data_IF_381349840485
#
_entry.id   IF_381349840485
#
_cell.length_a   1.000
_cell.length_b   1.000
_cell.length_c   1.000
_cell.angle_alpha   90.00
_cell.angle_beta   90.00
_cell.angle_gamma   90.00
#
_symmetry.space_group_name_H-M   'P 1'
#
loop_
_entity.id
_entity.type
_entity.pdbx_description
1 polymer ?
#
# COMPACT_ATOMS: atom_id res chain seq x y z
N UNK A 1 -39.70 29.16 12.81
CA UNK A 1 -38.60 29.00 12.48
C UNK A 1 -38.83 28.22 11.03
N UNK A 2 -38.30 28.72 10.05
CA UNK A 2 -38.77 27.35 8.75
C UNK A 2 -37.40 26.21 9.12
N UNK A 3 -38.05 25.31 9.38
CA UNK A 3 -36.89 23.99 9.60
C UNK A 3 -35.86 24.22 8.44
N UNK A 4 -34.84 24.26 8.47
CA UNK A 4 -33.62 24.18 7.54
C UNK A 4 -33.73 22.39 6.91
N UNK A 5 -34.26 21.97 6.05
CA UNK A 5 -34.30 20.66 5.75
C UNK A 5 -33.07 20.54 4.48
N UNK A 6 -32.15 19.49 5.09
CA UNK A 6 -31.20 19.24 3.72
C UNK A 6 -31.81 18.27 2.38
N UNK A 7 -32.94 18.71 2.05
CA UNK A 7 -33.19 18.15 1.05
C UNK A 7 -31.84 18.10 -0.02
N UNK A 8 -31.26 17.18 -0.70
CA UNK A 8 -30.05 16.80 -1.28
C UNK A 8 -31.01 17.38 -2.61
N UNK A 9 -30.14 18.59 -3.20
CA UNK A 9 -30.48 19.71 -3.91
C UNK A 9 -30.61 18.76 -5.92
N UNK A 10 -30.21 17.57 -5.46
CA UNK A 10 -30.20 16.28 -6.67
C UNK A 10 -31.36 15.48 -6.66
N UNK A 11 -32.14 15.63 -5.59
CA UNK A 11 -32.91 13.86 -5.22
C UNK A 11 -32.47 13.09 -5.00
N UNK A 12 -32.69 11.60 -5.97
CA UNK A 12 -32.19 10.53 -5.72
C UNK A 12 -31.35 10.62 -6.83
N UNK A 13 -29.82 9.69 -6.56
CA UNK A 13 -28.57 9.95 -7.56
C UNK A 13 -28.73 8.00 -8.04
N UNK A 14 -28.96 7.74 -9.37
CA UNK A 14 -29.22 6.36 -9.49
C UNK A 14 -27.92 6.14 -9.59
N UNK A 15 -27.56 4.65 -8.98
CA UNK A 15 -26.64 3.80 -9.36
C UNK A 15 -26.35 2.93 -10.20
N UNK A 16 -25.53 2.45 -11.23
CA UNK A 16 -25.84 1.92 -12.00
C UNK A 16 -25.46 0.65 -11.71
N UNK A 17 -24.78 0.13 -10.69
CA UNK A 17 -23.93 -0.62 -9.78
C UNK A 17 -25.37 -1.89 -8.99
N UNK A 18 -26.48 -1.12 -9.11
CA UNK A 18 -27.51 -1.65 -8.92
C UNK A 18 -27.35 -2.11 -6.81
N UNK A 19 -27.37 -3.64 -6.95
CA UNK A 19 -27.93 -3.95 -5.29
C UNK A 19 -26.52 -3.57 -4.92
N UNK A 20 -25.04 -4.04 -5.47
CA UNK A 20 -23.71 -4.85 -4.80
C UNK A 20 -23.03 -2.94 -4.76
N UNK A 21 -23.61 -2.82 -3.98
CA UNK A 21 -22.81 -0.91 -3.60
C UNK A 21 -21.29 -1.42 -3.36
N UNK A 22 -20.74 -2.24 -2.50
CA UNK A 22 -19.25 -2.26 -2.79
C UNK A 22 -18.59 -3.30 -3.79
N UNK A 23 -19.24 -4.09 -4.87
CA UNK A 23 -18.56 -4.86 -5.94
C UNK A 23 -17.70 -4.92 -5.51
N UNK A 24 -16.42 -4.95 -6.16
CA UNK A 24 -15.33 -5.64 -5.87
C UNK A 24 -14.45 -5.78 -4.72
N UNK A 25 -14.82 -4.69 -3.36
CA UNK A 25 -14.61 -4.22 -2.31
C UNK A 25 -15.64 -4.86 -1.16
N UNK A 26 -16.32 -5.93 -1.91
CA UNK A 26 -17.39 -6.65 -0.94
C UNK A 26 -16.63 -7.67 0.06
N UNK A 27 -15.74 -8.70 -0.50
CA UNK A 27 -15.02 -9.93 0.72
C UNK A 27 -13.92 -8.80 1.63
N UNK A 28 -13.50 -7.56 1.46
CA UNK A 28 -12.87 -7.12 2.46
C UNK A 28 -13.46 -6.42 4.20
N UNK A 29 -14.64 -6.45 3.95
CA UNK A 29 -15.28 -6.13 4.89
C UNK A 29 -14.85 -7.09 6.37
N UNK A 30 -14.50 -6.47 7.34
CA UNK A 30 -14.44 -7.53 8.38
C UNK A 30 -13.17 -7.21 9.12
N UNK A 31 -12.35 -8.17 10.07
CA UNK A 31 -11.11 -8.03 10.69
C UNK A 31 -10.09 -8.96 10.00
N UNK A 32 -8.63 -8.65 9.51
CA UNK A 32 -7.99 -9.68 8.96
C UNK A 32 -7.01 -9.26 10.18
N UNK A 33 -5.93 -10.72 10.05
CA UNK A 33 -5.05 -10.81 10.57
C UNK A 33 -3.64 -11.80 10.11
N UNK A 34 -2.45 -11.11 10.44
CA UNK A 34 -1.49 -11.70 9.24
C UNK A 34 -0.17 -11.51 9.87
N UNK A 35 0.45 -11.97 8.94
CA UNK A 35 2.17 -11.14 8.93
C UNK A 35 2.71 -10.86 7.03
N UNK A 36 4.22 -10.48 7.75
CA UNK A 36 4.24 -9.93 6.23
C UNK A 36 5.96 -10.17 6.81
N UNK A 37 6.43 -8.55 5.49
CA UNK A 37 7.62 -8.17 5.33
C UNK A 37 7.69 -7.02 5.02
N UNK A 38 8.56 -6.01 5.34
CA UNK A 38 8.71 -4.49 5.47
C UNK A 38 9.82 -3.94 5.12
N UNK A 39 10.10 -3.70 3.82
CA UNK A 39 12.07 -3.19 3.37
C UNK A 39 11.17 -1.81 3.15
N UNK A 40 12.72 -0.50 4.01
CA UNK A 40 12.64 0.54 4.01
C UNK A 40 13.85 0.96 3.78
N UNK A 41 14.72 2.44 2.78
CA UNK A 41 15.59 3.05 2.70
C UNK A 41 15.35 4.10 2.97
N UNK A 42 15.49 4.09 4.53
CA UNK A 42 15.48 5.31 5.32
C UNK A 42 16.76 6.60 4.76
N UNK A 43 16.54 7.43 4.94
CA UNK A 43 17.70 8.78 5.00
C UNK A 43 18.48 8.42 6.27
N UNK A 44 19.73 8.75 6.22
CA UNK A 44 20.25 8.34 7.18
C UNK A 44 21.61 10.13 7.27
N UNK A 45 22.00 10.67 8.43
CA UNK A 45 22.51 12.06 8.38
C UNK A 45 24.08 11.72 8.06
N UNK A 46 23.64 12.33 6.54
CA UNK A 46 25.78 12.43 6.43
C UNK A 46 26.16 13.72 8.13
N UNK A 47 27.16 13.17 8.67
CA UNK A 47 27.61 14.49 9.81
C UNK A 47 27.98 15.76 8.95
N UNK A 48 27.38 16.58 9.17
CA UNK A 48 28.07 18.05 9.66
C UNK A 48 29.14 18.03 10.03
N UNK A 49 30.75 17.74 9.68
CA UNK A 49 31.88 18.36 10.28
C UNK A 49 32.59 17.70 10.62
N UNK A 50 32.54 16.02 11.14
CA UNK A 50 33.63 15.58 11.60
C UNK A 50 34.00 14.13 11.01
N UNK A 51 34.75 13.93 10.02
CA UNK A 51 36.49 12.97 9.49
C UNK A 51 35.21 12.34 8.28
N UNK A 52 35.72 12.07 7.38
CA UNK A 52 34.92 11.06 6.39
C UNK A 52 35.92 9.75 6.42
N UNK A 53 34.77 8.78 7.26
CA UNK A 53 34.82 7.54 6.88
C UNK A 53 34.06 6.99 7.11
N UNK A 54 33.12 7.31 5.82
CA UNK A 54 31.77 6.58 4.95
C UNK A 54 30.62 8.08 4.69
N UNK A 55 30.77 8.14 2.94
CA UNK A 55 29.12 8.79 2.77
C UNK A 55 28.07 8.14 2.70
N UNK A 56 27.76 7.62 4.09
CA UNK A 56 26.46 7.09 3.90
C UNK A 56 25.16 7.84 4.44
N UNK A 57 24.31 7.65 3.65
CA UNK A 57 23.07 8.96 3.18
C UNK A 57 21.89 7.84 3.41
N UNK A 58 21.72 6.32 3.93
CA UNK A 58 20.86 5.91 4.02
C UNK A 58 21.10 4.83 5.21
N UNK A 59 19.80 4.03 5.43
CA UNK A 59 20.16 2.69 6.38
C UNK A 59 18.51 1.48 5.62
N UNK A 60 18.99 0.55 5.26
CA UNK A 60 18.54 -0.48 4.99
C UNK A 60 17.65 -1.20 6.32
N UNK A 61 15.99 -0.65 6.50
CA UNK A 61 15.39 -1.19 7.48
C UNK A 61 14.65 -2.46 6.94
N UNK A 62 14.45 -3.44 7.46
CA UNK A 62 14.09 -5.07 7.14
C UNK A 62 12.83 -4.95 8.78
N UNK A 63 12.13 -5.59 8.47
CA UNK A 63 10.74 -5.89 9.30
C UNK A 63 10.33 -7.27 9.07
N UNK A 64 10.17 -8.14 10.13
CA UNK A 64 9.25 -8.98 10.15
C UNK A 64 7.83 -8.82 10.33
N UNK A 65 6.95 -8.76 10.05
CA UNK A 65 5.75 -8.20 10.18
C UNK A 65 4.38 -8.88 10.78
N UNK A 66 3.71 -8.43 12.36
CA UNK A 66 2.69 -8.87 12.50
C UNK A 66 1.51 -7.44 12.19
N UNK A 67 -0.08 -7.68 11.65
CA UNK A 67 -0.55 -6.85 10.62
C UNK A 67 -1.90 -7.34 11.28
N UNK A 68 -2.59 -6.18 11.88
CA UNK A 68 -3.89 -6.14 11.64
C UNK A 68 -4.39 -5.30 10.72
N UNK A 69 -5.98 -5.35 9.59
CA UNK A 69 -6.83 -4.64 8.80
C UNK A 69 -7.97 -4.44 9.62
N UNK A 70 -8.61 -3.45 9.67
CA UNK A 70 -10.63 -3.12 9.76
C UNK A 70 -10.39 -2.79 9.16
N UNK A 71 -11.96 -3.33 8.27
CA UNK A 71 -12.60 -2.81 7.31
C UNK A 71 -14.20 -2.25 7.64
N UNK A 72 -14.52 -1.45 8.03
CA UNK A 72 -16.04 -1.04 8.12
C UNK A 72 -16.73 -0.10 7.56
N UNK A 73 -17.92 -1.15 6.87
CA UNK A 73 -18.56 0.12 5.99
C UNK A 73 -19.36 0.97 6.26
N UNK A 74 -19.21 1.85 5.92
CA UNK A 74 -19.65 3.03 5.25
C UNK A 74 -21.04 3.05 4.69
N UNK A 75 -22.15 3.66 5.93
CA UNK A 75 -23.92 2.95 5.41
C UNK A 75 -23.87 4.11 4.87
N UNK A 76 -24.62 4.08 3.47
CA UNK A 76 -25.23 5.09 2.72
C UNK A 76 -24.48 5.32 1.55
N UNK A 77 -24.87 6.28 0.96
CA UNK A 77 -24.03 6.89 -0.48
C UNK A 77 -23.35 7.59 0.13
N UNK A 78 -22.54 7.94 -0.46
CA UNK A 78 -21.34 9.40 -0.27
C UNK A 78 -21.18 10.35 -1.94
N UNK A 79 -22.35 11.40 -1.87
CA UNK A 79 -22.65 11.83 -2.97
C UNK A 79 -21.63 13.03 -3.17
N UNK A 80 -21.04 12.75 -4.82
CA UNK A 80 -20.34 13.83 -5.44
C UNK A 80 -20.90 14.71 -6.56
N UNK A 81 -21.16 15.56 -6.13
CA UNK A 81 -21.52 16.81 -6.95
C UNK A 81 -20.80 17.17 -8.63
N UNK A 82 -21.73 16.37 -9.79
CA UNK A 82 -21.09 16.78 -11.03
C UNK A 82 -21.80 18.26 -11.24
N UNK A 83 -20.22 18.73 -11.75
CA UNK A 83 -20.47 19.92 -12.77
C UNK A 83 -20.55 19.83 -14.42
N UNK A 84 -19.63 18.90 -14.62
CA UNK A 84 -19.51 18.58 -16.00
C UNK A 84 -19.99 16.96 -17.05
N UNK A 85 -20.55 16.27 -15.71
CA UNK A 85 -21.73 15.27 -15.81
C UNK A 85 -22.50 15.24 -14.83
N UNK A 86 -23.41 14.36 -14.35
CA UNK A 86 -24.34 14.62 -13.78
C UNK A 86 -23.55 14.20 -12.07
N UNK A 87 -24.31 13.53 -11.25
CA UNK A 87 -24.04 13.52 -9.70
C UNK A 87 -23.69 12.22 -9.70
N UNK A 88 -22.93 11.58 -8.83
CA UNK A 88 -22.53 10.08 -8.54
C UNK A 88 -22.53 10.23 -7.26
N UNK A 89 -22.94 8.49 -6.78
CA UNK A 89 -22.83 8.05 -5.45
C UNK A 89 -21.64 6.90 -5.50
N UNK A 90 -20.10 7.32 -4.90
CA UNK A 90 -19.29 6.47 -4.09
C UNK A 90 -20.09 5.71 -2.80
N UNK A 91 -19.57 4.63 -2.58
CA UNK A 91 -19.86 3.38 -1.91
C UNK A 91 -18.52 2.93 -0.87
N UNK A 92 -18.28 2.81 0.05
CA UNK A 92 -16.76 2.52 0.68
C UNK A 92 -16.87 1.81 1.59
N UNK A 93 -15.72 1.96 2.57
CA UNK A 93 -15.38 1.04 4.07
C UNK A 93 -14.32 1.96 4.16
N UNK A 94 -14.41 2.36 5.67
CA UNK A 94 -13.54 3.14 6.81
C UNK A 94 -12.56 1.44 6.60
N UNK A 95 -10.79 2.15 7.02
CA UNK A 95 -10.55 1.03 7.11
C UNK A 95 -8.87 1.80 8.04
N UNK A 96 -8.47 0.84 9.21
CA UNK A 96 -7.58 0.78 9.82
C UNK A 96 -6.69 -0.16 9.38
N UNK A 97 -5.32 0.11 9.19
CA UNK A 97 -4.07 -1.12 8.97
C UNK A 97 -3.62 -0.86 10.39
N UNK A 98 -2.95 -1.85 11.48
CA UNK A 98 -1.71 -1.50 12.21
C UNK A 98 -0.75 -2.52 12.13
N UNK A 99 0.34 -2.50 12.03
CA UNK A 99 1.53 -2.77 11.65
C UNK A 99 2.74 -3.07 13.35
N UNK A 100 2.82 -4.19 13.57
CA UNK A 100 3.99 -4.27 14.42
C UNK A 100 5.07 -4.94 13.85
N UNK A 101 6.47 -5.11 14.11
CA UNK A 101 7.51 -5.45 14.23
C UNK A 101 6.99 -7.13 15.06
N UNK A 102 7.55 -7.68 14.70
CA UNK A 102 7.60 -9.27 15.46
C UNK A 102 7.97 -9.83 16.10
N UNK A 103 9.68 -8.83 15.70
CA UNK A 103 10.68 -9.81 16.98
C UNK A 103 11.12 -8.49 17.80
N UNK A 104 10.65 -7.01 17.76
CA UNK A 104 11.62 -5.92 18.40
C UNK A 104 9.97 -5.97 19.78
N UNK A 105 10.21 -5.99 20.57
CA UNK A 105 9.28 -5.96 21.58
C UNK A 105 9.59 -4.43 22.65
N UNK A 106 9.02 -3.84 22.79
CA UNK A 106 9.04 -2.41 23.44
C UNK A 106 7.92 -2.38 24.88
N UNK A 107 8.08 -2.42 25.74
CA UNK A 107 6.83 -2.16 27.12
C UNK A 107 6.36 -3.66 26.86
N UNK A 108 6.82 -4.56 27.00
CA UNK A 108 6.13 -5.54 26.59
C UNK A 108 5.60 -6.35 25.62
N UNK A 109 5.48 -5.30 24.34
CA UNK A 109 4.17 -5.60 23.03
C UNK A 109 5.43 -5.64 21.77
N UNK A 110 4.86 -5.88 20.74
CA UNK A 110 5.88 -5.84 20.05
C UNK A 110 5.45 -4.68 19.40
N UNK A 111 6.62 -4.35 18.81
CA UNK A 111 6.83 -2.86 18.80
C UNK A 111 5.94 -2.29 17.52
N UNK A 112 5.39 -0.96 17.37
CA UNK A 112 4.00 -0.16 16.87
C UNK A 112 5.43 0.39 15.82
N UNK A 113 5.26 -0.25 14.54
CA UNK A 113 5.84 0.64 13.43
C UNK A 113 4.88 1.46 12.37
N UNK A 114 3.86 0.95 12.39
CA UNK A 114 3.01 1.77 11.50
C UNK A 114 1.46 1.84 11.57
N UNK A 115 0.65 2.88 11.98
CA UNK A 115 -0.86 2.69 11.88
C UNK A 115 -1.45 3.84 11.21
N UNK A 116 -2.19 3.16 10.34
CA UNK A 116 -2.49 4.08 8.66
C UNK A 116 -4.55 3.67 9.17
N UNK A 117 -5.12 4.99 9.07
CA UNK A 117 -6.85 5.08 8.61
C UNK A 117 -6.54 5.46 7.74
N UNK A 118 -7.78 4.81 7.02
CA UNK A 118 -8.25 5.74 5.66
C UNK A 118 -9.79 5.00 5.01
N UNK A 119 -10.27 5.37 3.64
CA UNK A 119 -11.48 4.88 3.20
C UNK A 119 -10.56 3.91 1.93
N UNK A 120 -12.16 2.94 1.67
CA UNK A 120 -11.73 2.07 0.37
C UNK A 120 -12.62 2.83 -0.34
N UNK A 121 -12.83 2.89 -1.54
CA UNK A 121 -14.47 3.30 -2.21
C UNK A 121 -14.19 2.96 -3.83
N UNK A 122 -15.33 2.39 -3.43
CA UNK A 122 -16.04 2.03 -4.94
C UNK A 122 -16.71 2.86 -5.84
N UNK A 123 -16.00 3.36 -7.09
CA UNK A 123 -16.68 4.40 -7.28
C UNK A 123 -17.15 3.94 -9.13
N UNK A 124 -18.12 4.91 -9.04
CA UNK A 124 -19.45 4.06 -10.66
C UNK A 124 -18.54 4.65 -11.45
N UNK A 125 -18.54 4.18 -12.99
CA UNK A 125 -18.16 4.81 -13.87
C UNK A 125 -18.65 6.15 -13.84
N UNK A 126 -17.61 7.24 -14.96
CA UNK A 126 -17.69 8.22 -15.18
C UNK A 126 -17.84 8.86 -16.27
N UNK A 127 -18.66 9.62 -17.03
CA UNK A 127 -18.73 10.85 -18.42
C UNK A 127 -17.60 11.28 -18.51
N UNK A 128 -17.47 12.18 -17.10
CA UNK A 128 -16.29 13.43 -17.39
C UNK A 128 -15.54 13.20 -15.98
N UNK A 129 -14.55 12.88 -16.07
CA UNK A 129 -13.48 11.96 -17.45
C UNK A 129 -14.37 11.21 -17.55
N UNK A 130 -13.88 10.33 -19.08
CA UNK A 130 -14.81 9.24 -18.98
C UNK A 130 -14.03 7.85 -18.46
N UNK A 131 -14.46 7.33 -17.97
CA UNK A 131 -13.90 6.71 -17.04
C UNK A 131 -14.83 5.10 -16.90
N UNK A 132 -14.61 3.74 -16.89
CA UNK A 132 -14.86 2.55 -16.19
C UNK A 132 -15.08 2.48 -14.69
N UNK A 133 -15.53 1.51 -14.62
CA UNK A 133 -15.94 1.93 -12.97
C UNK A 133 -14.22 1.21 -12.27
N UNK A 134 -13.99 2.27 -11.18
CA UNK A 134 -12.66 1.90 -10.43
C UNK A 134 -13.03 1.58 -8.88
N UNK A 135 -11.80 1.27 -8.04
CA UNK A 135 -11.78 1.51 -6.69
C UNK A 135 -10.60 2.54 -6.34
N UNK A 136 -10.78 2.93 -5.26
CA UNK A 136 -10.05 3.96 -4.84
C UNK A 136 -9.37 4.07 -3.39
N UNK A 137 -8.20 4.02 -2.85
CA UNK A 137 -7.95 3.61 -1.49
C UNK A 137 -7.39 4.92 -1.03
N UNK A 138 -7.87 5.65 -0.26
CA UNK A 138 -7.18 6.94 0.46
C UNK A 138 -6.74 7.04 1.92
N UNK A 139 -5.32 7.48 2.20
CA UNK A 139 -5.11 7.31 3.50
C UNK A 139 -4.22 8.64 3.97
N UNK A 140 -4.25 8.31 5.68
CA UNK A 140 -3.14 9.55 6.15
C UNK A 140 -2.02 8.87 6.63
N UNK A 141 -1.04 8.73 6.67
CA UNK A 141 0.27 8.03 6.58
C UNK A 141 0.48 8.94 8.53
N UNK A 142 1.05 8.39 9.50
CA UNK A 142 1.73 8.37 10.55
C UNK A 142 2.88 9.68 10.31
N UNK A 143 3.72 9.14 9.20
CA UNK A 143 4.74 9.95 8.99
C UNK A 143 5.01 11.28 8.34
N UNK A 144 3.28 12.17 8.20
CA UNK A 144 3.57 13.10 7.42
C UNK A 144 3.07 13.04 5.53
N UNK A 145 2.30 12.28 5.63
CA UNK A 145 1.99 11.83 4.02
C UNK A 145 0.44 11.86 4.41
N UNK A 146 -0.35 12.27 3.23
CA UNK A 146 -1.60 11.74 2.98
C UNK A 146 -1.49 10.78 1.34
N UNK A 147 -2.19 10.20 0.88
CA UNK A 147 -2.41 9.86 -0.56
C UNK A 147 -4.05 9.28 -1.05
N UNK A 148 -3.76 9.40 -2.28
CA UNK A 148 -5.02 8.86 -3.37
C UNK A 148 -4.78 8.21 -4.27
N UNK A 149 -5.10 6.82 -3.81
CA UNK A 149 -4.84 5.62 -4.97
C UNK A 149 -6.06 5.67 -5.58
N UNK A 150 -6.05 5.55 -6.98
CA UNK A 150 -7.10 4.74 -7.54
C UNK A 150 -6.36 3.89 -8.80
N UNK A 151 -7.58 3.11 -8.83
CA UNK A 151 -7.12 2.18 -10.19
C UNK A 151 -8.38 1.05 -10.64
N UNK A 152 -8.21 -0.26 -10.59
CA UNK A 152 -8.85 -0.99 -11.53
C UNK A 152 -9.40 -2.17 -10.57
N UNK A 153 -10.14 -2.99 -10.65
CA UNK A 153 -10.40 -4.27 -10.04
C UNK A 153 -11.21 -5.51 -11.53
N UNK A 154 -10.16 -6.82 -11.23
CA UNK A 154 -11.12 -7.73 -12.03
C UNK A 154 -11.08 -9.51 -11.27
N UNK A 155 -11.01 -9.98 -11.26
CA UNK A 155 -10.88 -11.22 -11.15
C UNK A 155 -10.93 -12.47 -11.84
N UNK A 156 -9.63 -13.26 -11.14
CA UNK A 156 -8.85 -14.19 -11.66
C UNK A 156 -9.82 -16.18 -11.43
N UNK A 157 -9.73 -16.72 -12.13
CA UNK A 157 -10.03 -18.12 -11.48
C UNK A 157 -9.05 -18.59 -10.85
N UNK A 158 -8.81 -19.11 -9.75
CA UNK A 158 -7.78 -19.42 -8.98
C UNK A 158 -6.70 -18.28 -8.55
N UNK A 159 -5.58 -18.40 -8.18
CA UNK A 159 -4.75 -18.18 -7.58
C UNK A 159 -4.20 -16.62 -8.54
N UNK A 160 -3.43 -16.12 -7.75
CA UNK A 160 -2.77 -14.67 -8.32
C UNK A 160 -1.11 -15.22 -8.92
N UNK A 161 -0.36 -14.02 -9.51
CA UNK A 161 0.75 -14.11 -9.63
C UNK A 161 1.04 -13.02 -8.92
N UNK A 162 2.45 -13.00 -8.60
CA UNK A 162 3.20 -12.00 -8.60
C UNK A 162 4.40 -11.43 -8.95
N UNK A 163 4.35 -10.55 -9.98
CA UNK A 163 5.64 -9.91 -10.34
C UNK A 163 6.85 -9.57 -9.51
N UNK A 164 8.01 -10.23 -9.72
CA UNK A 164 8.99 -9.52 -8.83
C UNK A 164 8.95 -7.96 -8.82
N UNK A 165 9.27 -7.65 -7.85
CA UNK A 165 9.44 -5.98 -6.98
C UNK A 165 10.66 -5.97 -6.96
N UNK A 166 11.25 -4.59 -6.82
CA UNK A 166 12.57 -4.72 -7.23
C UNK A 166 13.33 -3.43 -6.16
N UNK A 167 13.89 -3.20 -4.71
CA UNK A 167 14.33 -2.49 -3.79
C UNK A 167 15.51 -1.70 -4.67
N UNK A 168 16.09 -1.96 -5.79
CA UNK A 168 17.30 -0.94 -5.93
C UNK A 168 16.75 0.34 -6.44
N UNK A 169 17.04 1.58 -6.04
CA UNK A 169 17.44 2.79 -6.08
C UNK A 169 17.88 3.15 -7.72
N UNK A 170 16.76 4.36 -8.09
CA UNK A 170 17.40 4.45 -9.15
C UNK A 170 17.38 6.27 -9.22
N UNK A 171 17.62 6.92 -9.96
CA UNK A 171 18.09 8.58 -10.22
C UNK A 171 16.33 9.07 -10.50
N UNK A 172 15.99 10.24 -9.66
CA UNK A 172 14.67 10.33 -9.91
C UNK A 172 14.20 10.47 -11.27
N UNK A 173 13.03 10.22 -11.43
CA UNK A 173 12.31 10.41 -12.59
C UNK A 173 12.92 8.99 -14.10
N UNK A 174 13.98 8.39 -13.35
CA UNK A 174 14.46 7.04 -14.28
C UNK A 174 14.30 5.74 -13.88
N UNK A 175 13.37 5.40 -13.77
CA UNK A 175 13.07 4.02 -13.43
C UNK A 175 13.58 2.94 -14.45
N UNK A 176 14.03 3.19 -15.49
CA UNK A 176 14.69 2.10 -16.43
C UNK A 176 16.09 2.01 -15.79
N UNK A 177 16.48 2.85 -14.71
CA UNK A 177 17.89 3.05 -15.04
C UNK A 177 18.20 2.58 -13.54
N UNK A 178 18.16 1.85 -12.90
CA UNK A 178 18.55 1.01 -11.43
C UNK A 178 20.05 1.47 -11.37
N UNK A 179 20.45 1.77 -10.11
CA UNK A 179 21.79 1.92 -9.54
C UNK A 179 22.21 0.61 -9.63
N UNK A 180 23.42 0.13 -9.80
CA UNK A 180 24.20 -1.05 -9.45
C UNK A 180 24.14 -1.63 -7.91
N UNK A 181 23.77 -2.84 -7.90
CA UNK A 181 23.44 -3.66 -6.41
C UNK A 181 24.91 -3.71 -5.54
N UNK A 182 26.06 -3.97 -6.56
CA UNK A 182 27.40 -3.29 -5.69
C UNK A 182 27.31 -2.04 -5.12
N UNK A 183 26.61 -0.99 -5.48
CA UNK A 183 26.13 0.26 -4.81
C UNK A 183 26.04 -0.08 -3.38
N UNK A 184 25.51 -0.83 -3.10
CA UNK A 184 24.27 -1.05 -1.64
C UNK A 184 24.92 -2.51 -1.23
N UNK A 185 25.79 -2.61 -0.52
CA UNK A 185 26.22 -3.87 -0.17
C UNK A 185 25.69 -3.78 1.23
N UNK A 186 24.40 -3.15 1.71
CA UNK A 186 23.35 -3.40 2.67
C UNK A 186 22.56 -4.44 2.12
N UNK A 187 22.12 -4.59 0.78
CA UNK A 187 20.95 -5.61 -0.43
C UNK A 187 21.95 -6.83 -0.10
N UNK A 188 23.51 -6.78 0.49
CA UNK A 188 23.75 -8.72 0.76
C UNK A 188 23.50 -8.85 2.15
N UNK A 189 22.59 -9.73 2.18
CA UNK A 189 22.74 -10.26 3.89
C UNK A 189 24.18 -11.45 4.34
N UNK A 190 24.87 -11.13 3.35
CA UNK A 190 25.92 -12.29 3.54
C UNK A 190 27.18 -11.13 3.75
N UNK A 191 26.70 -9.80 3.42
CA UNK A 191 27.51 -8.75 3.85
C UNK A 191 27.85 -8.19 5.02
N UNK A 192 28.19 -8.19 6.61
CA UNK A 192 27.88 -7.59 7.30
C UNK A 192 28.06 -5.66 7.18
N UNK A 193 26.94 -5.20 7.86
CA UNK A 193 27.27 -4.01 7.26
C UNK A 193 26.19 -3.01 8.94
N UNK A 194 26.57 -1.98 9.21
CA UNK A 194 26.15 -1.32 10.29
C UNK A 194 24.63 -0.70 9.90
N UNK A 195 24.55 -0.56 8.43
CA UNK A 195 23.45 0.20 7.89
C UNK A 195 22.57 -0.63 7.47
N UNK A 196 21.77 -1.91 8.17
CA UNK A 196 20.96 -2.69 7.87
C UNK A 196 20.12 -3.21 9.22
N UNK A 197 18.97 -3.70 9.47
CA UNK A 197 18.63 -4.27 10.43
C UNK A 197 19.58 -5.15 10.91
N UNK A 198 19.87 -5.44 12.24
CA UNK A 198 20.62 -6.25 12.23
C UNK A 198 19.86 -7.56 12.13
N UNK A 199 20.90 -8.94 11.76
CA UNK A 199 20.11 -10.20 11.73
C UNK A 199 19.39 -11.05 13.06
N UNK A 200 19.68 -10.82 14.19
CA UNK A 200 19.01 -11.02 15.10
C UNK A 200 17.45 -10.18 15.46
N UNK A 201 16.97 -9.35 14.86
CA UNK A 201 15.37 -8.94 14.39
C UNK A 201 14.83 -8.91 13.49
N UNK A 202 15.83 -9.87 12.54
CA UNK A 202 15.37 -10.73 11.63
C UNK A 202 15.60 -11.66 11.03
N UNK A 203 15.05 -12.73 11.86
CA UNK A 203 16.00 -13.98 11.70
C UNK A 203 15.55 -15.21 10.65
N UNK A 204 14.17 -14.73 10.22
CA UNK A 204 13.93 -15.28 9.05
C UNK A 204 13.66 -14.40 7.52
N UNK A 205 14.49 -13.85 7.51
CA UNK A 205 14.61 -12.43 6.18
C UNK A 205 15.70 -13.50 5.30
N UNK A 206 15.49 -14.35 4.20
CA UNK A 206 16.59 -14.77 3.55
C UNK A 206 16.85 -13.43 2.45
N UNK A 207 18.10 -13.95 1.85
CA UNK A 207 17.98 -13.17 0.37
C UNK A 207 17.10 -12.77 -0.50
N UNK A 208 16.61 -14.14 -1.02
CA UNK A 208 15.46 -13.95 -2.18
C UNK A 208 14.70 -12.94 -1.68
N UNK A 209 14.27 -12.35 -0.32
CA UNK A 209 13.12 -11.66 0.04
C UNK A 209 13.73 -10.11 -0.15
N UNK A 210 15.32 -9.60 -0.04
CA UNK A 210 16.02 -9.05 -0.45
C UNK A 210 15.77 -8.06 -1.77
N UNK A 211 15.88 -9.22 -2.34
CA UNK A 211 16.27 -9.21 -4.07
C UNK A 211 14.97 -9.31 -4.82
N UNK A 212 13.75 -9.60 -4.29
CA UNK A 212 12.37 -9.87 -4.41
C UNK A 212 11.94 -10.13 -3.50
N UNK A 213 10.75 -8.50 -2.60
CA UNK A 213 10.40 -9.03 -1.86
C UNK A 213 8.88 -9.92 -1.87
N UNK A 214 8.30 -9.84 -3.17
CA UNK A 214 7.23 -10.52 -3.27
C UNK A 214 6.92 -11.50 -3.57
N UNK A 215 8.37 -12.11 -3.36
CA UNK A 215 8.52 -14.03 -3.19
C UNK A 215 7.92 -14.60 -2.13
N UNK A 216 7.88 -13.61 -0.72
CA UNK A 216 7.27 -13.58 0.38
C UNK A 216 5.74 -14.40 0.85
N UNK A 217 5.51 -13.45 -0.22
CA UNK A 217 3.82 -14.29 -0.91
C UNK A 217 3.43 -15.42 -1.16
N UNK A 218 4.49 -16.03 -1.89
CA UNK A 218 4.60 -17.50 -2.55
C UNK A 218 3.99 -18.41 -1.68
N UNK A 219 4.76 -18.12 -0.26
CA UNK A 219 4.29 -19.02 1.01
C UNK A 219 2.88 -18.78 1.36
N UNK A 220 2.14 -17.81 1.22
CA UNK A 220 0.73 -17.53 1.32
C UNK A 220 0.01 -18.25 0.85
N UNK A 221 0.30 -18.59 -0.21
CA UNK A 221 -0.43 -20.01 -1.74
C UNK A 221 0.02 -21.30 -1.45
N UNK A 222 1.35 -21.53 -0.85
CA UNK A 222 2.21 -22.84 -0.70
C UNK A 222 1.00 -23.89 -0.52
N UNK A 223 0.52 -24.65 -1.42
CA UNK A 223 0.05 -25.75 -0.72
C UNK A 223 -1.90 -25.89 -0.41
N UNK A 224 -1.78 -24.23 -0.76
CA UNK A 224 -3.31 -23.96 -0.62
C UNK A 224 -4.15 -24.23 -2.10
N UNK A 225 -5.67 -24.58 -1.82
CA UNK A 225 -6.28 -24.62 -3.20
C UNK A 225 -6.92 -23.02 -3.38
N UNK A 226 -6.68 -21.94 -4.09
CA UNK A 226 -6.73 -20.67 -4.26
C UNK A 226 -8.43 -20.92 -5.45
N UNK A 227 -8.93 -21.02 -5.09
CA UNK A 227 -10.12 -21.01 -6.00
C UNK A 227 -10.59 -20.03 -7.15
N UNK A 228 -10.38 -18.86 -6.54
CA UNK A 228 -10.80 -17.54 -6.82
C UNK A 228 -10.42 -16.30 -5.99
N UNK A 229 -9.75 -15.10 -6.96
CA UNK A 229 -9.16 -14.24 -6.60
C UNK A 229 -9.80 -12.92 -7.16
N UNK A 230 -10.25 -11.97 -5.99
CA UNK A 230 -10.42 -10.60 -6.82
C UNK A 230 -9.01 -9.81 -6.63
N UNK A 231 -8.98 -9.07 -7.56
CA UNK A 231 -7.71 -8.27 -7.63
C UNK A 231 -8.08 -6.59 -7.72
N UNK A 232 -7.34 -5.93 -6.93
CA UNK A 232 -7.80 -4.55 -6.77
C UNK A 232 -6.25 -4.16 -6.99
N UNK A 233 -5.83 -3.38 -7.97
CA UNK A 233 -4.92 -2.64 -8.83
C UNK A 233 -5.30 -1.20 -8.76
N UNK A 234 -3.68 -0.70 -7.70
CA UNK A 234 -4.47 1.29 -8.10
C UNK A 234 -2.88 1.40 -7.55
N UNK A 235 -2.70 2.70 -8.11
CA UNK A 235 -1.83 3.86 -8.00
C UNK A 235 -2.41 5.30 -7.62
N UNK A 236 -0.82 5.91 -7.05
CA UNK A 236 -1.59 7.38 -6.83
C UNK A 236 -0.70 7.98 -8.30
N UNK A 237 -0.15 7.52 -9.21
CA UNK A 237 -0.01 7.68 -10.61
C UNK A 237 -1.46 7.53 -11.38
N UNK A 238 -2.09 8.46 -12.12
CA UNK A 238 -2.58 8.77 -13.24
C UNK A 238 -1.96 7.56 -14.52
N UNK A 239 -3.39 6.54 -14.38
CA UNK A 239 -3.12 5.44 -15.83
C UNK A 239 -4.05 5.48 -17.06
N UNK A 240 -4.54 4.32 -17.45
CA UNK A 240 -5.35 3.74 -17.76
C UNK A 240 -5.82 2.49 -16.90
N UNK A 241 -6.62 2.70 -16.28
CA UNK A 241 -7.56 3.54 -15.54
C UNK A 241 -7.62 4.04 -13.96
N UNK A 242 -7.53 5.33 -13.57
CA UNK A 242 -8.42 6.46 -14.45
C UNK A 242 -7.46 7.11 -14.70
N UNK A 243 -7.68 7.98 -15.94
CA UNK A 243 -6.46 8.87 -16.65
C UNK A 243 -6.35 9.93 -16.07
N UNK A 244 -6.71 10.49 -14.84
CA UNK A 244 -6.43 11.80 -14.44
C UNK A 244 -6.60 11.21 -12.95
N UNK A 245 -6.22 12.04 -11.84
CA UNK A 245 -6.50 12.05 -9.95
C UNK A 245 -5.36 10.99 -9.35
N UNK A 246 -5.22 10.97 -8.40
CA UNK A 246 -4.75 10.05 -7.36
C UNK A 246 -3.71 11.33 -6.74
N UNK A 247 -2.67 10.82 -6.57
CA UNK A 247 -1.22 11.81 -5.46
C UNK A 247 -0.83 11.54 -4.39
N UNK A 248 -0.29 11.80 -4.05
CA UNK A 248 0.75 12.05 -2.41
C UNK A 248 0.86 13.67 -2.02
N UNK A 249 0.44 13.76 -1.07
CA UNK A 249 0.75 15.36 0.06
C UNK A 249 1.62 14.84 0.69
N UNK A 250 2.78 15.98 1.06
CA UNK A 250 3.65 15.57 2.30
C UNK A 250 3.96 16.66 3.29
N UNK A 251 4.29 16.46 4.55
CA UNK A 251 4.16 17.41 5.51
C UNK A 251 5.78 18.00 4.48
N UNK A 252 5.86 19.80 5.72
CA UNK A 252 7.13 20.41 4.85
C UNK A 252 8.24 19.67 5.22
N UNK A 253 8.61 18.68 6.51
CA UNK A 253 9.47 18.33 7.12
C UNK A 253 9.81 17.14 6.03
N UNK A 254 9.13 16.26 5.09
CA UNK A 254 9.38 15.61 4.27
C UNK A 254 9.53 16.02 2.80
N UNK A 255 9.31 17.27 2.40
CA UNK A 255 8.94 17.85 1.37
C UNK A 255 10.41 18.71 1.21
N UNK A 256 10.93 18.85 2.15
CA UNK A 256 12.06 20.16 2.51
C UNK A 256 11.74 21.49 2.04
N UNK A 257 13.24 22.28 1.51
CA UNK A 257 13.11 23.43 0.78
C UNK A 257 14.41 23.50 -0.16
N UNK A 258 15.13 24.43 0.01
CA UNK A 258 15.88 24.70 -1.30
C UNK A 258 17.01 23.88 -1.23
N UNK A 259 17.46 23.24 0.26
CA UNK A 259 18.20 21.78 0.32
C UNK A 259 17.61 20.11 -0.11
N UNK A 260 16.83 19.64 -0.72
CA UNK A 260 16.36 19.26 -1.41
C UNK A 260 15.14 18.85 -0.19
N UNK A 261 14.46 17.35 -0.09
CA UNK A 261 13.10 16.49 0.59
C UNK A 261 14.28 15.94 1.08
N UNK A 262 13.80 15.47 2.45
CA UNK A 262 14.29 14.94 3.80
C UNK A 262 13.95 13.15 3.30
N UNK A 263 12.76 13.35 2.45
CA UNK A 263 12.31 11.73 1.70
C UNK A 263 11.07 12.34 1.65
N UNK A 264 10.69 12.99 0.28
CA UNK A 264 9.28 12.79 -0.20
C UNK A 264 8.71 11.49 -0.87
N UNK A 265 7.65 11.34 -0.09
CA UNK A 265 7.10 10.39 -0.72
C UNK A 265 6.42 10.58 -1.86
N UNK A 266 6.82 10.49 -3.10
CA UNK A 266 6.70 10.61 -4.70
C UNK A 266 5.08 9.88 -5.31
N UNK A 267 5.25 9.06 -5.01
CA UNK A 267 4.61 7.75 -5.53
C UNK A 267 4.09 6.46 -4.50
N UNK A 268 2.83 5.83 -4.53
CA UNK A 268 2.47 4.88 -3.83
C UNK A 268 1.77 3.90 -5.23
N UNK A 269 1.81 2.47 -4.92
CA UNK A 269 1.14 1.50 -6.26
C UNK A 269 0.98 0.59 -4.78
N UNK A 270 -0.13 0.06 -5.17
CA UNK A 270 0.04 -1.21 -4.31
C UNK A 270 -1.32 -2.25 -4.84
N UNK A 271 -0.94 -3.89 -4.77
CA UNK A 271 -1.92 -4.24 -5.45
C UNK A 271 -2.67 -5.47 -4.09
N UNK A 272 -3.62 -5.65 -3.87
CA UNK A 272 -4.52 -6.27 -3.41
C UNK A 272 -5.00 -7.29 -4.18
N UNK A 273 -5.55 -8.75 -3.28
CA UNK A 273 -5.32 -10.08 -3.73
C UNK A 273 -6.39 -10.41 -2.79
N UNK A 274 -7.83 -10.31 -3.05
CA UNK A 274 -8.61 -11.17 -2.31
C UNK A 274 -8.47 -12.65 -2.89
N UNK A 275 -8.31 -13.37 -1.64
CA UNK A 275 -8.67 -14.83 -2.19
C UNK A 275 -9.56 -15.54 -1.36
N UNK A 276 -10.33 -15.99 -2.10
CA UNK A 276 -11.18 -17.47 -1.98
C UNK A 276 -10.43 -18.80 -2.09
N UNK A 277 -10.01 -19.64 -0.44
CA UNK A 277 -9.01 -20.55 -0.05
C UNK A 277 -10.13 -21.83 -0.32
N UNK A 278 -10.53 -23.11 -0.71
CA UNK A 278 -10.88 -24.18 -0.72
C UNK A 278 -10.18 -24.86 0.35
N UNK A 279 -11.09 -25.00 1.70
CA UNK A 279 -10.61 -26.24 2.77
C UNK A 279 -10.74 -27.34 2.33
N UNK A 280 -9.84 -28.35 3.37
CA UNK A 280 -10.21 -30.00 2.75
C UNK A 280 -11.64 -30.12 3.11
N UNK A 281 -12.33 -29.94 3.98
CA UNK A 281 -13.30 -29.90 4.21
C UNK A 281 -14.56 -29.30 3.48
N UNK A 282 -14.33 -28.69 2.52
CA UNK A 282 -15.06 -28.58 1.05
C UNK A 282 -15.22 -27.26 1.30
N UNK A 283 -15.26 -26.67 2.26
CA UNK A 283 -15.79 -25.08 2.90
C UNK A 283 -14.80 -23.88 2.22
N UNK A 284 -14.84 -22.72 2.55
CA UNK A 284 -13.98 -21.76 2.14
C UNK A 284 -13.65 -20.58 3.07
N UNK A 285 -12.59 -20.31 2.82
CA UNK A 285 -12.12 -18.90 3.56
C UNK A 285 -11.76 -18.08 2.79
N UNK A 286 -11.46 -16.85 3.49
CA UNK A 286 -11.30 -15.48 2.58
C UNK A 286 -9.47 -15.35 3.52
N UNK A 287 -8.54 -14.96 2.05
CA UNK A 287 -7.17 -14.72 2.78
C UNK A 287 -7.02 -13.11 1.76
N UNK A 288 -6.48 -12.05 2.22
CA UNK A 288 -6.15 -11.04 1.62
C UNK A 288 -4.47 -11.03 1.68
N UNK A 289 -3.75 -11.25 0.42
CA UNK A 289 -2.55 -11.01 0.05
C UNK A 289 -2.09 -9.53 -0.32
N UNK A 290 -1.66 -8.61 0.06
CA UNK A 290 -0.51 -7.40 -1.20
C UNK A 290 0.29 -7.77 -1.15
N UNK A 291 0.88 -6.52 -2.02
CA UNK A 291 2.20 -5.79 -2.25
C UNK A 291 1.77 -4.35 -2.30
N UNK A 292 2.47 -3.40 -1.41
CA UNK A 292 2.88 -1.89 -1.56
C UNK A 292 4.15 -1.48 -1.91
N UNK A 293 4.36 -0.87 -2.85
CA UNK A 293 5.52 -0.13 -3.13
C UNK A 293 5.37 1.47 -3.51
N UNK A 294 6.21 2.25 -2.17
CA UNK A 294 6.07 3.05 -1.90
C UNK A 294 7.69 4.21 -2.55
N UNK A 295 7.40 4.98 -2.84
CA UNK A 295 8.56 5.55 -3.93
C UNK A 295 8.96 6.99 -3.23
N UNK A 296 9.99 6.92 -2.27
CA UNK A 296 10.54 7.93 -1.52
C UNK A 296 11.72 9.02 -2.17
N UNK A 297 11.87 10.19 -2.41
CA UNK A 297 12.76 10.89 -2.96
C UNK A 297 13.50 11.25 -2.47
N UNK A 298 14.88 11.28 -2.40
CA UNK A 298 15.93 12.03 -1.37
C UNK A 298 16.99 11.97 -2.10
N UNK A 299 17.97 12.91 -1.87
CA UNK A 299 19.75 12.64 -1.83
C UNK A 299 19.77 12.46 -3.43
N UNK A 300 18.87 13.03 -4.36
CA UNK A 300 18.56 12.66 -5.64
C UNK A 300 18.61 11.41 -6.89
N UNK A 301 18.38 10.68 -5.62
CA UNK A 301 17.49 8.99 -6.12
C UNK A 301 16.10 9.31 -5.52
N UNK A 302 15.49 7.95 -6.04
CA UNK A 302 14.15 7.26 -5.65
C UNK A 302 14.83 6.01 -5.04
N UNK A 303 13.88 5.51 -4.39
CA UNK A 303 13.99 4.39 -3.17
C UNK A 303 12.80 4.04 -3.17
N UNK A 304 13.16 2.49 -2.98
CA UNK A 304 11.70 2.00 -3.23
C UNK A 304 11.67 1.66 -2.33
N UNK A 305 10.49 1.35 -1.44
CA UNK A 305 10.14 0.42 0.01
C UNK A 305 8.86 -0.08 -0.18
N UNK A 306 9.08 -1.34 0.11
CA UNK A 306 8.51 -2.55 -0.08
C UNK A 306 7.58 -2.85 1.20
N UNK A 307 6.31 -3.60 1.13
CA UNK A 307 5.45 -3.87 2.35
C UNK A 307 5.07 -5.14 1.56
N UNK A 308 5.00 -5.94 2.21
CA UNK A 308 3.75 -7.45 1.60
C UNK A 308 3.63 -8.16 2.87
N UNK A 309 2.21 -8.45 2.90
CA UNK A 309 1.56 -9.45 3.48
C UNK A 309 0.74 -10.72 3.25
N UNK A 310 0.29 -11.45 4.23
CA UNK A 310 -0.59 -12.44 4.09
C UNK A 310 -0.96 -12.58 5.14
N UNK A 311 -2.69 -12.15 4.88
CA UNK A 311 -3.96 -11.98 6.68
C UNK A 311 -5.03 -13.06 5.94
N UNK A 312 -5.41 -13.32 6.95
CA UNK A 312 -6.62 -14.64 6.68
C UNK A 312 -7.55 -13.54 7.49
N UNK A 313 -8.83 -13.82 7.34
CA UNK A 313 -9.79 -13.08 7.46
C UNK A 313 -10.55 -13.83 9.12
N UNK A 314 -10.63 -13.21 10.12
CA UNK A 314 -11.21 -13.76 11.36
C UNK A 314 -12.80 -13.82 11.32
#
# INVERSE_FOLDING_TARGET
>A
MAAFVLTSVSGTIPDPRGADRFGPLRDLIGMWKGTGFNQIWRPFPIQRGGKPTGQQDRFLELNETIETIEFKPIDGAIPNRGLLQGDINLHGMTYTQEVSDANVIVDGHPAGIHIEPGLWLNVPPTENPPNAATVARLATIPHGTSIVMQGGAFRLSGPPSFAPESIAPFPVGNPSHPLPAGDFPEMNLATPSEFRTPPQEIPHVTQAWIDNPNVVLNSGISGKQVIATTTLLISTQSGNVPATGGGTSNIAFLQGAAGGPNADAAQVEAIFWIETVRLPDGSTKLQLQYTQKVILDFNGLSWPHVSVATLEKL
#
